data_IF_424082099388
#
_entry.id   IF_424082099388
#
_cell.length_a   1.000
_cell.length_b   1.000
_cell.length_c   1.000
_cell.angle_alpha   90.00
_cell.angle_beta   90.00
_cell.angle_gamma   90.00
#
_symmetry.space_group_name_H-M   'P 1'
#
loop_
_entity.id
_entity.type
_entity.pdbx_description
1 polymer ?
#
# COMPACT_ATOMS: atom_id res chain seq x y z
N UNK A 1 -11.86 6.78 8.94
CA UNK A 1 -12.88 6.24 9.70
C UNK A 1 -14.17 6.66 8.75
N UNK A 2 -14.23 8.47 8.60
CA UNK A 2 -15.58 8.99 7.95
C UNK A 2 -15.93 8.43 6.92
N UNK A 3 -14.86 8.11 5.90
CA UNK A 3 -15.25 7.89 4.69
C UNK A 3 -15.47 6.52 4.45
N UNK A 4 -15.23 5.91 5.51
CA UNK A 4 -15.72 4.19 5.54
C UNK A 4 -17.10 3.93 6.03
N UNK A 5 -17.64 5.01 6.92
CA UNK A 5 -18.54 5.24 7.55
C UNK A 5 -20.09 5.14 5.67
N UNK A 6 -19.72 5.59 4.57
CA UNK A 6 -20.06 5.25 3.58
C UNK A 6 -20.05 3.81 2.76
N UNK A 7 -19.03 3.42 3.04
CA UNK A 7 -18.98 2.24 2.68
C UNK A 7 -19.25 0.70 3.46
N UNK A 8 -19.75 1.17 5.12
CA UNK A 8 -20.36 0.19 5.83
C UNK A 8 -22.02 0.49 5.18
N UNK A 9 -22.59 1.27 5.07
CA UNK A 9 -23.61 1.83 4.88
C UNK A 9 -24.26 1.38 3.52
N UNK A 10 -23.29 1.24 2.62
CA UNK A 10 -23.41 0.80 1.55
C UNK A 10 -23.28 -0.53 1.03
N UNK A 11 -22.48 -1.45 2.05
CA UNK A 11 -21.68 -2.53 2.13
C UNK A 11 -22.81 -2.77 2.94
N UNK A 12 -24.45 -2.63 3.47
CA UNK A 12 -25.04 -3.24 4.56
C UNK A 12 -25.17 -3.83 5.61
N UNK A 13 -23.54 -2.93 5.90
CA UNK A 13 -23.03 -3.94 7.18
C UNK A 13 -23.40 -3.34 8.64
N UNK A 14 -23.24 -4.50 9.54
CA UNK A 14 -24.24 -3.24 10.59
C UNK A 14 -23.09 -2.33 11.78
N UNK A 15 -23.11 -1.72 11.65
CA UNK A 15 -22.07 -0.48 12.31
C UNK A 15 -22.05 -0.53 13.94
N UNK A 16 -23.46 -0.81 14.43
CA UNK A 16 -23.89 -0.89 15.40
C UNK A 16 -23.61 -2.33 16.29
N UNK A 17 -23.63 -3.25 15.70
CA UNK A 17 -23.25 -4.28 16.13
C UNK A 17 -21.52 -4.96 16.24
N UNK A 18 -20.54 -3.54 15.88
CA UNK A 18 -19.04 -3.55 15.99
C UNK A 18 -19.02 -5.16 14.58
N UNK A 19 -19.79 -5.69 13.93
CA UNK A 19 -19.63 -6.99 12.38
C UNK A 19 -18.72 -6.29 11.58
N UNK A 20 -17.84 -7.29 11.60
CA UNK A 20 -16.80 -7.03 10.44
C UNK A 20 -17.27 -7.61 9.17
N UNK A 21 -16.99 -6.91 7.75
CA UNK A 21 -17.49 -7.48 6.86
C UNK A 21 -17.19 -8.46 6.61
N UNK A 22 -18.18 -9.17 5.88
CA UNK A 22 -17.78 -10.98 6.27
C UNK A 22 -17.88 -11.50 4.61
N UNK A 23 -17.77 -10.67 3.55
CA UNK A 23 -17.69 -10.93 2.15
C UNK A 23 -16.69 -9.93 1.42
N UNK A 24 -16.35 -10.72 0.50
CA UNK A 24 -15.46 -9.64 -0.59
C UNK A 24 -15.90 -8.68 -0.73
N UNK A 25 -17.54 -8.95 -1.00
CA UNK A 25 -17.78 -7.75 -2.03
C UNK A 25 -18.37 -6.59 -1.01
N UNK A 26 -18.34 -6.70 0.40
CA UNK A 26 -18.14 -5.63 1.30
C UNK A 26 -16.84 -4.93 1.96
N UNK A 27 -15.65 -5.44 1.38
CA UNK A 27 -14.51 -5.55 1.60
C UNK A 27 -14.17 -4.22 0.26
N UNK A 28 -14.84 -4.92 -0.56
CA UNK A 28 -14.77 -4.16 -2.07
C UNK A 28 -15.01 -3.05 -1.95
N UNK A 29 -16.29 -2.56 -1.49
CA UNK A 29 -17.18 -1.11 -1.63
C UNK A 29 -16.30 -0.35 -0.22
N UNK A 30 -15.90 -0.66 0.48
CA UNK A 30 -15.41 -0.48 1.68
C UNK A 30 -13.93 0.02 1.27
N UNK A 31 -13.30 -0.60 0.85
CA UNK A 31 -11.96 -0.49 -0.03
C UNK A 31 -12.48 0.87 -0.92
N UNK A 32 -13.53 1.08 -1.93
CA UNK A 32 -13.56 1.66 -2.74
C UNK A 32 -14.01 3.62 -2.32
N UNK A 33 -14.91 3.01 -1.01
CA UNK A 33 -14.78 4.90 -0.33
C UNK A 33 -13.53 4.36 0.70
N UNK A 34 -12.73 4.06 1.30
CA UNK A 34 -11.54 4.39 1.62
C UNK A 34 -10.60 4.94 0.25
N UNK A 35 -10.59 4.46 -0.64
CA UNK A 35 -9.28 5.10 -1.97
C UNK A 35 -10.20 6.76 -2.11
N UNK A 36 -11.68 6.99 -2.40
CA UNK A 36 -12.03 7.94 -2.56
C UNK A 36 -11.87 9.07 -1.22
N UNK A 37 -11.77 8.79 -0.09
CA UNK A 37 -11.76 8.95 0.99
C UNK A 37 -10.35 9.63 1.15
N UNK A 38 -9.26 9.06 1.03
CA UNK A 38 -8.05 9.12 1.33
C UNK A 38 -7.41 9.75 -0.43
N UNK A 39 -8.06 9.89 -1.39
CA UNK A 39 -7.29 10.53 -2.04
C UNK A 39 -7.95 12.25 -2.23
N UNK A 40 -9.06 12.38 -1.64
CA UNK A 40 -10.00 13.63 -1.41
C UNK A 40 -9.01 14.54 -0.29
N UNK A 41 -8.78 13.85 0.91
CA UNK A 41 -7.79 14.09 1.57
C UNK A 41 -6.62 14.54 1.36
N UNK A 42 -5.82 13.46 0.30
CA UNK A 42 -4.27 13.50 -0.35
C UNK A 42 -4.32 15.02 -1.13
N UNK A 43 -5.57 15.36 -1.53
CA UNK A 43 -5.56 16.51 -2.78
C UNK A 43 -6.13 17.29 -2.07
N UNK A 44 -6.82 17.73 -1.10
CA UNK A 44 -6.91 18.89 -0.12
C UNK A 44 -5.29 19.40 0.36
N UNK A 45 -4.50 18.03 0.46
CA UNK A 45 -3.20 18.25 1.53
C UNK A 45 -2.13 19.38 0.83
N UNK A 46 -2.33 18.20 -0.60
CA UNK A 46 -1.30 18.73 -1.80
C UNK A 46 -1.69 20.19 -2.40
N UNK A 47 -3.28 20.52 -2.45
CA UNK A 47 -3.71 21.70 -3.37
C UNK A 47 -3.34 22.86 -2.60
N UNK A 48 -3.55 22.86 -0.83
CA UNK A 48 -3.82 23.95 -0.15
C UNK A 48 -2.50 23.89 0.77
N UNK A 49 -1.82 22.91 1.30
CA UNK A 49 -0.38 23.08 2.26
C UNK A 49 0.57 23.16 1.48
N UNK A 50 0.35 22.05 0.34
CA UNK A 50 1.57 21.52 -0.05
C UNK A 50 2.08 22.48 -1.39
N UNK A 51 0.97 22.91 -2.36
CA UNK A 51 0.85 23.67 -3.07
C UNK A 51 1.80 23.30 -4.04
N UNK A 52 1.08 22.31 -4.18
CA UNK A 52 1.79 21.05 -5.96
C UNK A 52 0.50 20.61 -6.24
N UNK A 53 1.12 20.25 -7.25
CA UNK A 53 -0.26 18.77 -7.96
C UNK A 53 -0.43 17.54 -7.47
N UNK A 54 -1.11 17.11 -7.44
CA UNK A 54 -1.80 15.74 -6.81
C UNK A 54 -0.88 14.41 -7.72
N UNK A 55 -0.62 15.33 -8.96
CA UNK A 55 0.43 13.69 -9.66
C UNK A 55 1.78 13.64 -9.76
N UNK A 56 2.35 14.78 -8.94
CA UNK A 56 3.65 15.24 -8.43
C UNK A 56 3.78 13.36 -7.12
N UNK A 57 2.87 13.15 -6.51
CA UNK A 57 2.99 12.17 -5.81
C UNK A 57 3.33 10.64 -6.10
N UNK A 58 3.86 10.95 -7.36
CA UNK A 58 4.81 9.12 -7.53
C UNK A 58 4.79 8.78 -8.36
N UNK A 59 3.78 9.09 -9.09
CA UNK A 59 2.88 8.39 -9.94
C UNK A 59 3.65 8.09 -11.25
N UNK A 60 4.37 7.04 -11.23
CA UNK A 60 5.62 6.70 -12.70
C UNK A 60 4.71 6.51 -13.75
N UNK A 61 4.84 6.88 -14.96
CA UNK A 61 4.46 6.15 -16.06
C UNK A 61 4.85 5.36 -16.49
N UNK A 62 5.95 4.75 -15.96
CA UNK A 62 6.97 3.58 -16.87
C UNK A 62 6.51 2.01 -16.41
N UNK A 63 5.70 1.60 -16.66
CA UNK A 63 4.93 0.38 -17.34
C UNK A 63 6.01 -0.45 -16.78
N UNK A 64 7.25 -0.54 -17.07
CA UNK A 64 8.60 -1.60 -16.66
C UNK A 64 8.63 -1.89 -15.68
N UNK A 65 8.81 -0.81 -14.36
CA UNK A 65 8.68 -1.04 -13.47
C UNK A 65 8.24 -1.69 -12.71
N UNK A 66 6.75 -1.65 -13.31
CA UNK A 66 5.39 -1.51 -13.04
C UNK A 66 5.50 -3.79 -12.93
N UNK A 67 5.92 -3.85 -14.56
CA UNK A 67 6.19 -5.61 -14.42
C UNK A 67 7.43 -5.88 -13.46
N UNK A 68 8.08 -5.09 -13.09
CA UNK A 68 9.45 -6.08 -12.30
C UNK A 68 8.83 -5.83 -11.25
N UNK A 69 8.15 -5.29 -10.29
CA UNK A 69 7.47 -5.09 -9.00
C UNK A 69 6.42 -6.34 -8.92
N UNK A 70 5.84 -6.65 -9.87
CA UNK A 70 4.67 -7.26 -10.18
C UNK A 70 5.81 -9.09 -9.71
N UNK A 71 7.05 -8.90 -11.07
CA UNK A 71 7.38 -10.35 -10.68
C UNK A 71 8.05 -10.74 -9.71
N UNK A 72 9.12 -9.88 -9.07
CA UNK A 72 9.72 -9.45 -7.58
C UNK A 72 8.59 -9.89 -6.52
N UNK A 73 7.24 -9.35 -6.96
CA UNK A 73 6.54 -9.89 -5.57
C UNK A 73 6.00 -10.89 -5.49
N UNK A 74 5.51 -11.65 -6.98
CA UNK A 74 5.16 -13.04 -7.15
C UNK A 74 6.26 -13.96 -7.18
N UNK A 75 7.97 -13.51 -7.20
CA UNK A 75 8.90 -14.52 -6.98
C UNK A 75 9.06 -14.68 -5.49
N UNK A 76 8.86 -13.68 -4.48
CA UNK A 76 8.69 -13.37 -2.97
C UNK A 76 7.86 -14.45 -2.58
N UNK A 77 6.89 -14.47 -2.96
CA UNK A 77 5.20 -15.08 -2.62
C UNK A 77 6.11 -16.74 -2.57
N UNK A 78 6.19 -17.06 -3.81
CA UNK A 78 6.27 -18.39 -4.73
C UNK A 78 7.14 -18.76 -3.77
N UNK A 79 8.14 -18.14 -3.46
CA UNK A 79 9.40 -18.28 -2.51
C UNK A 79 9.39 -18.94 -1.25
N UNK A 80 8.26 -18.06 -0.60
CA UNK A 80 8.02 -17.84 0.85
C UNK A 80 7.01 -19.38 0.73
N UNK A 81 6.15 -19.34 -0.02
CA UNK A 81 5.21 -20.92 -0.23
C UNK A 81 5.92 -21.84 -0.25
N UNK A 82 6.59 -22.10 -0.99
CA UNK A 82 7.58 -23.43 -1.29
C UNK A 82 8.60 -23.42 0.37
N UNK A 83 9.04 -22.55 0.69
CA UNK A 83 10.08 -23.28 2.19
C UNK A 83 8.35 -23.74 2.89
N UNK A 84 7.53 -22.94 3.40
CA UNK A 84 6.49 -23.07 4.07
C UNK A 84 6.43 -24.59 4.07
N UNK A 85 6.01 -24.97 2.73
CA UNK A 85 5.54 -26.16 1.97
C UNK A 85 6.65 -27.74 2.42
N UNK A 86 7.66 -26.98 2.29
CA UNK A 86 9.49 -28.00 2.60
C UNK A 86 9.74 -28.13 4.00
N UNK A 87 9.07 -27.38 4.81
CA UNK A 87 9.31 -27.40 6.49
C UNK A 87 7.76 -28.05 7.15
N UNK A 88 6.81 -28.45 6.50
CA UNK A 88 5.98 -29.06 6.63
C UNK A 88 4.52 -28.54 7.10
N UNK A 89 4.91 -26.73 7.54
CA UNK A 89 4.56 -25.91 8.56
C UNK A 89 3.02 -25.94 7.07
N UNK A 90 2.72 -25.92 6.05
CA UNK A 90 1.39 -25.36 5.05
C UNK A 90 1.49 -27.30 4.54
N UNK A 91 0.11 -27.55 4.88
CA UNK A 91 -0.16 -28.56 3.51
C UNK A 91 -1.40 -27.85 3.14
N UNK A 92 -1.48 -28.77 1.43
CA UNK A 92 -2.05 -28.01 0.64
C UNK A 92 -3.46 -29.66 0.53
N UNK A 93 -4.86 -29.03 1.51
CA UNK A 93 -5.85 -30.16 1.63
C UNK A 93 -6.35 -29.86 0.10
N UNK A 94 -6.83 -28.82 -0.30
CA UNK A 94 -7.73 -28.95 -2.25
C UNK A 94 -7.25 -27.36 -2.59
N UNK A 95 -7.59 -27.66 -3.59
CA UNK A 95 -7.28 -26.41 -4.58
C UNK A 95 -8.52 -25.98 -5.51
N UNK A 96 -9.14 -24.80 -4.68
CA UNK A 96 -10.61 -24.11 -5.64
C UNK A 96 -10.32 -23.02 -6.02
N UNK A 97 -10.42 -23.44 -7.37
CA UNK A 97 -9.98 -21.92 -8.13
C UNK A 97 -11.50 -21.49 -9.03
N UNK A 98 -12.25 -20.42 -8.58
CA UNK A 98 -12.99 -19.54 -8.75
C UNK A 98 -12.51 -18.15 -9.64
N UNK A 99 -12.79 -18.37 -10.86
CA UNK A 99 -12.22 -17.37 -11.65
C UNK A 99 -12.88 -15.59 -10.87
N UNK A 100 -13.97 -15.89 -10.86
CA UNK A 100 -14.92 -14.79 -10.25
C UNK A 100 -14.38 -13.80 -8.65
N UNK A 101 -13.72 -15.15 -7.83
CA UNK A 101 -13.20 -14.78 -6.65
C UNK A 101 -12.21 -14.16 -6.56
N UNK A 102 -11.08 -14.49 -7.06
CA UNK A 102 -9.79 -14.31 -7.79
C UNK A 102 -10.38 -13.03 -8.48
N UNK A 103 -10.72 -12.52 -9.51
CA UNK A 103 -10.78 -11.42 -9.88
C UNK A 103 -11.00 -10.21 -8.78
N UNK A 104 -12.21 -10.48 -7.53
CA UNK A 104 -12.70 -9.56 -6.60
C UNK A 104 -11.41 -9.35 -6.14
N UNK A 105 -10.46 -10.33 -5.49
CA UNK A 105 -9.63 -10.36 -4.51
C UNK A 105 -8.64 -9.08 -5.38
N UNK A 106 -7.95 -10.16 -6.49
CA UNK A 106 -7.31 -9.07 -7.27
C UNK A 106 -8.03 -7.64 -7.07
N UNK A 107 -8.82 -7.07 -7.98
CA UNK A 107 -9.42 -5.40 -7.79
C UNK A 107 -9.17 -4.88 -6.23
N UNK A 108 -9.52 -6.01 -5.24
CA UNK A 108 -9.22 -5.63 -4.17
C UNK A 108 -7.84 -4.88 -3.34
N UNK A 109 -7.17 -5.70 -4.09
CA UNK A 109 -5.51 -5.29 -3.45
C UNK A 109 -5.35 -4.18 -4.42
N UNK A 110 -5.76 -4.24 -5.92
CA UNK A 110 -5.30 -3.04 -6.12
C UNK A 110 -6.33 -2.01 -5.99
N UNK A 111 -6.99 -1.55 -5.31
CA UNK A 111 -7.63 -0.58 -4.49
C UNK A 111 -6.73 0.22 -3.33
N UNK A 112 -6.70 -1.21 -2.33
CA UNK A 112 -5.44 -1.12 -1.21
C UNK A 112 -3.91 -0.69 -1.94
N UNK A 113 -3.89 -1.50 -2.63
CA UNK A 113 -2.05 -0.89 -3.31
C UNK A 113 -2.18 0.25 -2.92
N UNK A 114 -3.30 0.83 -4.18
CA UNK A 114 -3.13 2.31 -4.84
C UNK A 114 -3.28 3.24 -3.12
N UNK A 115 -4.14 3.09 -2.60
CA UNK A 115 -3.99 3.49 -1.63
C UNK A 115 -2.56 4.03 -0.48
N UNK A 116 -2.28 2.69 -0.08
CA UNK A 116 -1.31 2.35 0.88
C UNK A 116 0.36 2.71 0.17
N UNK A 117 0.18 3.12 -1.41
CA UNK A 117 1.70 3.76 -2.43
C UNK A 117 1.19 4.85 -1.79
N UNK A 118 0.06 5.92 -2.90
CA UNK A 118 -0.15 7.19 -2.56
C UNK A 118 0.24 7.81 -1.28
N UNK A 119 -0.05 7.06 0.24
CA UNK A 119 -0.66 7.26 1.02
C UNK A 119 1.29 7.52 1.92
N UNK A 120 1.39 6.32 1.79
CA UNK A 120 3.06 6.27 2.76
C UNK A 120 3.98 6.81 1.51
N UNK A 121 3.99 6.26 0.26
CA UNK A 121 5.37 6.65 -0.11
C UNK A 121 5.34 7.66 -1.17
N UNK A 122 4.18 8.16 -1.87
CA UNK A 122 3.42 9.35 -2.68
C UNK A 122 3.66 10.64 -1.89
N UNK A 123 3.29 10.56 -0.76
CA UNK A 123 2.72 11.63 0.49
C UNK A 123 3.87 11.51 1.62
N UNK A 124 3.94 10.87 2.61
CA UNK A 124 4.15 11.23 4.18
C UNK A 124 5.63 11.09 3.10
N UNK A 125 6.38 9.91 2.98
CA UNK A 125 7.45 9.18 3.11
C UNK A 125 8.20 10.74 1.67
N UNK A 126 7.91 11.23 0.78
CA UNK A 126 8.03 12.24 -0.16
C UNK A 126 8.40 13.73 0.89
N UNK A 127 7.39 13.98 1.10
CA UNK A 127 7.56 15.07 2.64
C UNK A 127 8.55 14.75 3.32
N UNK A 128 8.62 13.58 4.04
CA UNK A 128 9.94 13.43 5.21
C UNK A 128 11.33 13.19 4.22
N UNK A 129 11.01 12.70 3.47
CA UNK A 129 12.93 13.28 2.83
C UNK A 129 13.31 14.81 2.25
N UNK A 130 12.33 15.57 2.47
CA UNK A 130 12.35 16.78 2.31
C UNK A 130 12.65 17.64 3.72
N UNK A 131 12.44 17.31 5.08
CA UNK A 131 12.69 17.51 5.87
C UNK A 131 13.63 16.54 7.00
N UNK A 132 14.13 15.67 6.50
CA UNK A 132 15.01 14.50 7.05
C UNK A 132 16.01 14.25 6.05
N UNK A 133 17.24 13.38 6.67
CA UNK A 133 17.60 12.60 5.60
C UNK A 133 17.16 11.12 5.54
N UNK A 134 17.49 10.74 4.14
CA UNK A 134 16.62 9.49 3.57
C UNK A 134 16.66 8.27 4.21
N UNK A 135 17.05 7.64 5.33
CA UNK A 135 17.37 6.54 6.30
C UNK A 135 16.30 7.05 7.48
N UNK A 136 16.50 8.36 8.15
CA UNK A 136 15.22 8.70 9.04
C UNK A 136 13.69 8.61 8.69
N UNK A 137 13.97 9.23 6.97
CA UNK A 137 12.72 9.51 6.81
C UNK A 137 12.18 8.24 6.13
N UNK A 138 12.83 7.21 6.00
CA UNK A 138 12.10 5.75 5.35
C UNK A 138 11.83 5.49 6.59
N UNK A 139 12.90 4.83 8.04
CA UNK A 139 12.27 4.50 8.90
C UNK A 139 10.54 4.92 9.44
N UNK A 140 11.02 6.38 9.05
CA UNK A 140 9.74 6.83 10.10
C UNK A 140 8.65 6.54 9.06
N UNK A 141 8.28 6.94 7.92
CA UNK A 141 7.34 6.38 6.95
C UNK A 141 6.95 4.54 7.33
N UNK A 142 8.05 3.51 6.98
CA UNK A 142 8.15 2.17 7.77
C UNK A 142 7.09 1.83 8.54
N UNK A 143 7.68 2.65 10.20
CA UNK A 143 6.90 2.39 11.12
C UNK A 143 5.37 3.20 10.90
N UNK A 144 5.13 4.03 10.13
CA UNK A 144 3.39 4.33 10.53
C UNK A 144 3.31 3.35 9.83
N UNK A 145 3.39 2.78 8.67
CA UNK A 145 3.08 1.42 7.91
C UNK A 145 2.82 0.52 8.39
N UNK A 146 3.61 0.01 9.35
CA UNK A 146 3.41 -0.70 10.18
C UNK A 146 2.47 -0.78 11.40
N UNK A 147 2.64 0.65 12.16
CA UNK A 147 1.41 1.29 12.87
C UNK A 147 0.14 1.13 11.95
N UNK A 148 -0.10 1.53 11.30
CA UNK A 148 -1.57 1.31 10.46
C UNK A 148 -2.17 -0.12 10.51
N UNK A 149 -1.20 -1.03 10.18
CA UNK A 149 -1.28 -2.24 10.23
C UNK A 149 -1.90 -2.65 11.79
N UNK A 150 -1.43 -2.27 12.54
CA UNK A 150 -1.46 -2.89 14.35
C UNK A 150 -2.84 -2.81 14.30
N UNK A 151 -3.61 -2.16 13.84
CA UNK A 151 -5.51 -1.95 13.95
C UNK A 151 -6.00 -3.17 14.07
N UNK A 152 -5.06 -4.06 13.19
CA UNK A 152 -5.87 -5.36 12.72
C UNK A 152 -5.53 -6.40 14.18
N UNK A 153 -6.51 -6.93 14.50
CA UNK A 153 -6.16 -7.62 15.96
C UNK A 153 -5.32 -9.31 15.54
N UNK A 154 -5.30 -9.17 14.43
CA UNK A 154 -4.75 -10.85 13.85
C UNK A 154 -2.92 -10.43 13.79
N UNK A 155 -2.65 -8.94 14.16
CA UNK A 155 -0.80 -8.77 14.40
C UNK A 155 -0.45 -8.89 15.66
N UNK A 156 0.49 -9.86 15.27
CA UNK A 156 1.42 -10.13 16.54
C UNK A 156 2.76 -9.34 16.52
N UNK A 157 3.63 -9.18 17.57
CA UNK A 157 5.16 -8.73 17.44
C UNK A 157 5.75 -9.29 15.84
N UNK A 158 5.94 -10.07 15.46
CA UNK A 158 6.77 -10.97 14.51
C UNK A 158 6.18 -10.28 13.68
N UNK A 159 4.53 -10.54 13.24
CA UNK A 159 4.16 -9.93 11.84
C UNK A 159 4.39 -8.07 12.19
N UNK A 160 4.34 -7.47 13.06
CA UNK A 160 4.66 -6.28 12.78
C UNK A 160 5.98 -5.86 12.82
N UNK A 161 7.14 -6.22 12.97
CA UNK A 161 8.45 -5.94 12.65
C UNK A 161 8.66 -6.82 11.34
N UNK A 162 7.74 -7.60 10.99
CA UNK A 162 8.12 -8.33 9.12
C UNK A 162 7.43 -6.97 8.17
N UNK A 163 5.98 -6.53 8.81
CA UNK A 163 5.76 -5.35 8.12
C UNK A 163 6.40 -4.17 8.23
N UNK A 164 7.51 -3.88 9.02
CA UNK A 164 8.12 -3.11 9.61
C UNK A 164 9.80 -2.65 8.47
N UNK A 165 9.59 -4.19 8.00
CA UNK A 165 10.71 -4.31 6.87
C UNK A 165 10.12 -4.37 5.90
N UNK A 166 9.35 -5.01 5.45
CA UNK A 166 8.43 -4.29 4.49
C UNK A 166 8.35 -3.27 3.57
N UNK A 167 7.61 -2.38 4.74
CA UNK A 167 7.77 -0.68 4.70
C UNK A 167 8.92 -0.34 3.77
N UNK A 168 10.25 -0.44 4.72
CA UNK A 168 11.17 0.08 4.04
C UNK A 168 11.98 -1.03 2.99
N UNK A 169 11.76 -2.07 2.29
CA UNK A 169 11.57 -2.92 0.97
C UNK A 169 11.44 -1.87 0.14
N UNK A 170 10.16 -1.73 0.53
CA UNK A 170 9.41 -0.97 -0.33
C UNK A 170 9.43 0.36 -0.60
N UNK A 171 9.82 1.10 0.62
CA UNK A 171 10.21 2.46 0.32
C UNK A 171 11.91 2.88 -0.16
N UNK A 172 12.62 1.86 -0.42
CA UNK A 172 13.84 1.97 -0.61
C UNK A 172 13.84 2.19 -2.30
N UNK A 173 12.71 1.27 -3.25
CA UNK A 173 12.50 1.28 -4.21
C UNK A 173 12.01 2.91 -4.75
N UNK A 174 10.98 3.44 -3.94
CA UNK A 174 10.80 4.86 -4.02
C UNK A 174 11.83 6.04 -3.60
N UNK A 175 12.55 6.11 -2.61
CA UNK A 175 13.92 6.22 -2.69
C UNK A 175 14.33 6.88 -4.11
N UNK A 176 14.56 5.09 -4.47
CA UNK A 176 15.79 5.01 -5.66
C UNK A 176 15.12 5.87 -7.01
N UNK A 177 13.63 5.65 -7.59
CA UNK A 177 13.40 6.61 -8.47
C UNK A 177 13.44 7.98 -8.41
N UNK A 178 12.83 8.54 -6.95
CA UNK A 178 12.41 10.08 -6.56
C UNK A 178 14.26 10.73 -6.38
N UNK A 179 15.46 9.99 -6.02
CA UNK A 179 16.42 10.37 -5.67
C UNK A 179 16.64 11.02 -7.54
N UNK A 180 17.16 9.69 -7.92
CA UNK A 180 17.82 9.52 -9.40
C UNK A 180 17.03 9.96 -10.27
N UNK A 181 15.25 10.42 -10.13
CA UNK A 181 14.91 10.80 -11.34
C UNK A 181 15.23 12.29 -10.93
N UNK A 182 15.18 13.08 -10.21
CA UNK A 182 15.67 14.68 -9.66
C UNK A 182 17.09 15.01 -9.89
N UNK A 183 17.95 14.44 -9.77
CA UNK A 183 19.72 14.38 -9.81
C UNK A 183 19.07 14.30 -11.33
N UNK A 184 19.06 13.24 -12.31
CA UNK A 184 19.38 13.35 -13.74
C UNK A 184 18.51 14.79 -13.98
N UNK A 185 17.69 15.18 -13.72
CA UNK A 185 16.63 16.76 -14.46
C UNK A 185 17.70 17.36 -13.64
N UNK A 186 17.87 17.34 -12.22
CA UNK A 186 19.10 18.78 -12.36
C UNK A 186 20.36 18.87 -12.92
N UNK A 187 20.79 17.64 -13.64
CA UNK A 187 22.23 17.94 -13.99
C UNK A 187 21.88 18.38 -15.20
N UNK A 188 20.65 18.14 -16.57
CA UNK A 188 20.52 18.71 -17.36
C UNK A 188 20.09 19.99 -17.33
N UNK A 189 19.54 20.85 -16.00
CA UNK A 189 19.30 22.30 -16.27
C UNK A 189 20.61 22.94 -16.02
N UNK A 190 21.69 22.10 -15.46
CA UNK A 190 23.07 23.35 -15.52
C UNK A 190 23.96 23.38 -16.08
N UNK A 191 23.59 23.22 -17.48
CA UNK A 191 24.21 23.43 -19.08
C UNK A 191 23.30 24.11 -19.83
#
# INVERSE_FOLDING_TARGET
>A
MFFQFFGFLFGKIDIVNGKRPETINQYLILSFFNLLGTFLILWIFTKYVDKEKFINLGFTKNIKHIFIGIILGTVVLVFGFNILLYLDELKIITVEFRVNDFLKVFFLFILVSLIEETLFRGYILKNLIISFNKYIALSISSLLFALMHSANPSINLLSFVNLFFAGMLLGTSYIYIYIYSKFMVSHWLTF
#
